data_IF_638852250033
#
_entry.id   IF_638852250033
#
_cell.length_a   1.000
_cell.length_b   1.000
_cell.length_c   1.000
_cell.angle_alpha   90.00
_cell.angle_beta   90.00
_cell.angle_gamma   90.00
#
_symmetry.space_group_name_H-M   'P 1'
#
loop_
_entity.id
_entity.type
_entity.pdbx_description
1 polymer ?
#
# COMPACT_ATOMS: atom_id res chain seq x y z
N UNK A 1 0.36 19.01 22.61
CA UNK A 1 1.68 18.53 22.18
C UNK A 1 1.51 19.87 21.73
N UNK A 2 3.58 20.48 22.06
CA UNK A 2 3.57 21.61 21.36
C UNK A 2 3.81 22.11 19.98
N UNK A 3 3.79 23.42 19.74
CA UNK A 3 4.42 23.59 17.91
C UNK A 3 5.62 23.01 17.40
N UNK A 4 7.10 23.02 18.51
CA UNK A 4 7.62 22.67 18.25
C UNK A 4 7.75 21.05 18.45
N UNK A 5 7.04 20.29 19.05
CA UNK A 5 6.63 18.66 18.95
C UNK A 5 6.08 18.44 17.49
N UNK A 6 5.21 19.28 17.02
CA UNK A 6 4.22 19.00 15.93
C UNK A 6 5.18 18.91 14.76
N UNK A 7 5.81 20.10 14.93
CA UNK A 7 6.71 20.21 13.83
C UNK A 7 7.91 18.90 13.65
N UNK A 8 8.51 18.72 14.66
CA UNK A 8 9.71 17.47 14.80
C UNK A 8 9.30 16.26 14.56
N UNK A 9 7.65 15.94 14.71
CA UNK A 9 7.25 14.84 14.58
C UNK A 9 6.89 15.28 12.89
N UNK A 10 6.25 15.90 11.72
CA UNK A 10 6.62 16.13 10.76
C UNK A 10 7.84 16.20 9.86
N UNK A 11 8.50 16.53 10.62
CA UNK A 11 10.13 16.53 10.09
C UNK A 11 10.32 15.29 10.30
N UNK A 12 9.86 13.96 10.90
CA UNK A 12 10.23 12.80 11.12
C UNK A 12 9.61 11.91 10.16
N UNK A 13 8.16 12.46 9.88
CA UNK A 13 7.53 11.33 8.91
C UNK A 13 7.65 11.72 7.79
N UNK A 14 8.30 12.67 7.19
CA UNK A 14 8.50 13.43 6.18
C UNK A 14 10.37 12.36 5.82
N UNK A 15 10.58 12.60 6.77
CA UNK A 15 12.45 11.86 6.82
C UNK A 15 12.55 10.14 6.67
N UNK A 16 11.45 9.32 7.08
CA UNK A 16 11.19 8.11 6.67
C UNK A 16 11.66 7.55 5.57
N UNK A 17 12.92 6.38 5.45
CA UNK A 17 13.02 6.11 4.17
C UNK A 17 12.31 5.02 3.85
N UNK A 18 11.65 4.83 2.71
CA UNK A 18 10.97 4.13 1.44
C UNK A 18 12.76 2.99 1.00
N UNK A 19 12.17 1.34 1.29
CA UNK A 19 13.09 0.67 1.19
C UNK A 19 12.75 0.74 -0.13
N UNK A 20 14.07 0.26 -1.05
CA UNK A 20 13.75 0.19 -2.76
C UNK A 20 13.64 -1.35 -2.82
N UNK A 21 12.93 -1.25 -3.71
CA UNK A 21 12.77 -2.62 -4.34
C UNK A 21 13.82 -3.71 -5.17
N UNK A 22 13.88 -4.89 -4.72
CA UNK A 22 14.39 -5.88 -5.05
C UNK A 22 14.30 -6.13 -5.89
N UNK A 23 15.40 -6.90 -6.25
CA UNK A 23 15.42 -8.36 -7.70
C UNK A 23 14.57 -7.76 -9.24
N UNK A 24 14.83 -6.45 -8.90
CA UNK A 24 13.87 -5.81 -10.23
C UNK A 24 14.29 -6.15 -11.47
N UNK A 25 15.48 -6.77 -11.61
CA UNK A 25 15.86 -7.29 -13.12
C UNK A 25 15.93 -8.79 -13.40
N UNK A 26 14.88 -9.87 -12.26
CA UNK A 26 14.66 -10.85 -12.35
C UNK A 26 13.97 -11.32 -13.59
N UNK A 27 13.64 -12.60 -14.38
CA UNK A 27 12.45 -12.65 -14.46
C UNK A 27 10.96 -12.75 -13.95
N UNK A 28 11.63 -13.52 -12.99
CA UNK A 28 10.34 -13.81 -11.31
C UNK A 28 9.61 -12.35 -11.34
N UNK A 29 10.71 -11.17 -10.64
CA UNK A 29 10.34 -10.26 -10.83
C UNK A 29 9.43 -9.52 -11.43
N UNK A 30 9.70 -9.36 -13.02
CA UNK A 30 9.15 -9.02 -14.13
C UNK A 30 7.81 -9.81 -14.53
N UNK A 31 7.79 -11.12 -14.45
CA UNK A 31 6.69 -12.26 -14.19
C UNK A 31 5.63 -11.89 -13.29
N UNK A 32 5.92 -11.69 -12.32
CA UNK A 32 5.16 -11.62 -11.33
C UNK A 32 4.13 -9.59 -11.40
N UNK A 33 5.45 -9.16 -11.73
CA UNK A 33 4.88 -7.86 -11.89
C UNK A 33 3.56 -8.01 -13.31
N UNK A 34 3.92 -8.50 -13.96
CA UNK A 34 2.84 -8.71 -15.54
C UNK A 34 1.43 -9.30 -15.00
N UNK A 35 1.86 -10.26 -14.19
CA UNK A 35 0.23 -11.14 -13.48
C UNK A 35 -0.23 -10.41 -12.78
N UNK A 36 0.72 -9.26 -11.69
CA UNK A 36 -0.28 -8.78 -10.79
C UNK A 36 -0.96 -7.63 -11.63
N UNK A 37 -0.56 -7.33 -13.11
CA UNK A 37 -1.62 -6.13 -13.81
C UNK A 37 -2.60 -6.73 -14.66
N UNK A 38 -1.96 -7.81 -15.46
CA UNK A 38 -2.99 -9.39 -16.25
C UNK A 38 -4.50 -9.25 -15.01
N UNK A 39 -4.28 -9.92 -14.13
CA UNK A 39 -5.51 -10.27 -13.05
C UNK A 39 -6.58 -9.40 -12.16
N UNK A 40 -5.77 -8.14 -12.26
CA UNK A 40 -6.36 -7.05 -12.12
C UNK A 40 -6.04 -6.34 -10.56
N UNK A 41 -4.45 -6.69 -9.39
CA UNK A 41 -4.48 -6.23 -8.78
C UNK A 41 -4.42 -4.71 -8.63
N UNK A 42 -3.42 -4.54 -9.96
CA UNK A 42 -3.05 -2.60 -10.21
C UNK A 42 -4.25 -1.97 -10.43
N UNK A 43 -5.11 -2.32 -10.46
CA UNK A 43 -6.41 -1.37 -10.34
C UNK A 43 -6.44 -0.82 -8.96
N UNK A 44 -6.18 -1.40 -7.74
CA UNK A 44 -6.43 -0.54 -6.74
C UNK A 44 -5.30 -0.35 -5.96
N UNK A 45 -4.22 -1.51 -6.50
CA UNK A 45 -2.88 -0.73 -6.18
C UNK A 45 -1.76 -0.84 -7.45
N UNK A 46 -2.02 0.59 -7.37
CA UNK A 46 -1.68 1.30 -8.73
C UNK A 46 -0.17 1.65 -8.52
N UNK A 47 0.40 1.33 -9.11
CA UNK A 47 2.17 0.96 -9.55
C UNK A 47 2.76 2.05 -8.75
N UNK A 48 2.06 3.11 -9.21
CA UNK A 48 3.19 4.25 -9.09
C UNK A 48 2.22 5.76 -9.54
N UNK A 49 3.17 7.19 -9.25
CA UNK A 49 2.64 8.04 -8.61
C UNK A 49 3.97 8.94 -9.36
N UNK A 50 3.48 10.35 -9.73
CA UNK A 50 4.68 11.31 -9.43
C UNK A 50 4.24 12.45 -8.64
N UNK A 51 5.05 12.46 -7.72
CA UNK A 51 5.09 13.74 -6.38
C UNK A 51 4.86 15.28 -6.93
N UNK A 52 3.86 15.99 -6.07
CA UNK A 52 3.70 17.37 -7.04
C UNK A 52 5.10 18.35 -6.71
N UNK A 53 4.67 19.57 -6.95
CA UNK A 53 5.47 20.55 -6.32
C UNK A 53 6.48 20.55 -5.02
N UNK A 54 5.80 19.68 -4.09
CA UNK A 54 5.76 19.65 -2.58
C UNK A 54 6.13 20.99 -1.70
N UNK A 55 5.12 21.84 -2.43
CA UNK A 55 4.74 22.96 -1.39
C UNK A 55 4.19 23.21 -0.13
N UNK A 56 4.57 23.66 0.44
CA UNK A 56 3.82 23.32 1.86
C UNK A 56 3.09 24.92 2.32
N UNK A 57 1.75 24.93 1.91
CA UNK A 57 0.78 25.50 2.08
C UNK A 57 0.37 25.23 3.81
N UNK A 58 1.25 25.84 4.52
CA UNK A 58 0.74 25.98 6.14
C UNK A 58 0.40 27.03 6.83
N UNK A 59 -1.24 27.41 6.85
CA UNK A 59 -1.89 28.51 7.36
C UNK A 59 -1.13 28.87 8.57
N UNK A 60 -1.18 27.99 9.34
CA UNK A 60 -0.47 27.91 10.66
C UNK A 60 0.70 28.58 11.07
N UNK A 61 1.51 29.09 9.95
CA UNK A 61 2.92 29.11 9.85
C UNK A 61 3.84 28.47 10.99
N UNK A 62 3.31 27.18 11.24
CA UNK A 62 4.19 26.33 11.73
C UNK A 62 6.08 26.39 11.09
N UNK A 63 5.80 26.00 9.76
CA UNK A 63 6.61 26.16 8.97
C UNK A 63 7.31 27.31 7.98
N UNK A 64 8.52 28.03 9.16
CA UNK A 64 8.71 29.80 8.45
C UNK A 64 9.12 29.77 6.85
N UNK A 65 9.90 28.37 5.95
CA UNK A 65 10.44 28.09 4.99
C UNK A 65 9.96 27.01 4.25
N UNK A 66 10.33 26.80 3.37
CA UNK A 66 10.42 25.27 2.43
C UNK A 66 11.89 24.67 2.81
N UNK A 67 12.75 25.23 3.62
CA UNK A 67 14.41 24.49 3.98
C UNK A 67 13.74 23.85 5.15
N UNK A 68 12.94 24.10 6.03
CA UNK A 68 12.57 23.39 7.42
C UNK A 68 12.10 21.95 7.55
N UNK A 69 11.93 21.40 6.53
CA UNK A 69 11.35 19.78 5.84
C UNK A 69 12.06 19.63 4.99
N UNK A 70 12.21 18.40 5.31
CA UNK A 70 12.84 17.40 4.01
C UNK A 70 11.72 17.43 2.12
N UNK A 71 11.96 17.87 1.43
CA UNK A 71 11.35 17.97 0.44
C UNK A 71 11.72 16.84 -0.53
N UNK A 72 10.67 16.59 -1.87
CA UNK A 72 10.49 15.51 -2.57
C UNK A 72 9.84 16.19 -3.68
N UNK A 73 9.81 16.88 -4.56
CA UNK A 73 9.39 17.14 -5.68
C UNK A 73 9.41 16.84 -6.84
N UNK A 74 8.52 16.47 -7.78
CA UNK A 74 8.44 15.75 -8.93
C UNK A 74 9.16 14.20 -9.31
N UNK A 75 9.20 14.14 -8.01
CA UNK A 75 9.74 12.31 -7.77
C UNK A 75 8.74 11.19 -8.10
N UNK A 76 9.44 10.39 -9.40
CA UNK A 76 8.72 9.30 -9.42
C UNK A 76 8.45 8.29 -7.90
N UNK A 77 7.36 7.59 -7.56
CA UNK A 77 7.64 6.86 -6.62
C UNK A 77 6.72 5.29 -6.87
N UNK A 78 6.63 4.35 -6.40
CA UNK A 78 6.37 2.93 -6.48
C UNK A 78 5.30 2.53 -5.77
N UNK A 79 4.03 3.18 -4.43
CA UNK A 79 3.90 2.68 -3.56
C UNK A 79 3.03 1.36 -3.76
N UNK A 80 2.42 1.49 -5.10
CA UNK A 80 1.24 0.12 -5.12
C UNK A 80 0.42 0.82 -3.99
N UNK A 81 -0.43 1.79 -4.37
CA UNK A 81 -1.73 1.76 -3.98
C UNK A 81 -1.97 3.26 -4.66
N UNK A 82 -3.54 3.17 -4.58
CA UNK A 82 -4.40 4.68 -5.37
C UNK A 82 -4.64 5.06 -4.55
N UNK A 83 -4.66 4.89 -2.54
CA UNK A 83 -4.87 6.05 -2.23
C UNK A 83 -6.12 6.12 -1.62
N UNK A 84 -6.95 5.41 -1.92
CA UNK A 84 -8.80 5.55 -2.25
C UNK A 84 -8.94 3.63 -1.37
N UNK A 85 -10.34 4.28 -0.56
CA UNK A 85 -11.01 3.17 0.10
C UNK A 85 -11.64 2.45 -1.13
N UNK A 86 -11.58 1.00 -1.11
CA UNK A 86 -12.73 -0.16 -1.60
C UNK A 86 -13.55 -0.32 -0.44
N UNK A 87 -14.41 -1.60 -1.17
CA UNK A 87 -15.37 -2.25 -0.68
C UNK A 87 -14.89 -3.37 -0.13
N UNK A 88 -14.51 -4.23 -0.06
CA UNK A 88 -14.16 -5.20 0.48
C UNK A 88 -14.60 -5.55 1.19
N UNK A 89 -15.61 -5.87 2.00
CA UNK A 89 -16.79 -6.48 2.90
C UNK A 89 -16.25 -7.41 3.96
N UNK A 90 -14.98 -6.63 4.45
CA UNK A 90 -14.33 -7.79 5.40
C UNK A 90 -14.93 -6.99 6.92
N UNK A 91 -15.66 -7.36 7.42
CA UNK A 91 -15.96 -6.84 8.80
C UNK A 91 -15.00 -7.06 9.65
N UNK A 92 -14.80 -6.23 10.17
CA UNK A 92 -13.88 -5.56 11.58
C UNK A 92 -14.77 -4.83 12.74
N UNK A 93 -14.32 -4.50 13.86
CA UNK A 93 -14.87 -3.68 15.00
C UNK A 93 -15.09 -2.32 14.50
N UNK A 94 -13.98 -1.90 13.24
CA UNK A 94 -14.36 -0.22 13.04
C UNK A 94 -15.55 -0.47 11.79
N UNK A 95 -16.07 -0.95 11.54
CA UNK A 95 -17.29 -0.77 10.51
C UNK A 95 -17.29 -1.87 9.13
N UNK A 96 -18.15 -1.01 8.35
CA UNK A 96 -18.69 -0.77 7.06
C UNK A 96 -17.70 -1.75 5.58
N UNK A 97 -17.07 -2.53 6.10
CA UNK A 97 -16.46 -3.53 5.27
C UNK A 97 -15.75 -2.60 4.05
N UNK A 98 -15.38 -1.12 4.26
CA UNK A 98 -14.29 -0.26 3.75
C UNK A 98 -12.95 -0.38 3.67
N UNK A 99 -12.01 -0.66 2.60
CA UNK A 99 -10.62 -0.39 3.44
C UNK A 99 -9.74 0.29 2.09
N UNK A 100 -8.98 1.36 2.80
CA UNK A 100 -8.18 1.97 2.22
C UNK A 100 -7.02 1.09 1.78
N UNK A 101 -6.19 1.49 0.36
CA UNK A 101 -5.65 0.24 -0.09
C UNK A 101 -4.50 1.01 0.30
N UNK A 102 -3.36 -0.09 1.42
CA UNK A 102 -2.58 0.12 1.96
C UNK A 102 -1.02 0.24 1.05
N UNK A 103 -0.44 1.15 1.38
CA UNK A 103 1.57 1.16 0.17
C UNK A 103 1.26 -0.51 0.54
N UNK A 104 2.55 -0.81 -0.34
CA UNK A 104 2.71 -2.69 -0.71
C UNK A 104 4.22 -1.91 -0.03
N UNK A 105 4.72 -1.16 -0.54
CA UNK A 105 6.79 -1.09 -0.55
C UNK A 105 6.75 -1.50 1.49
N UNK A 106 7.73 -2.32 1.27
CA UNK A 106 8.89 -1.93 2.20
C UNK A 106 8.21 -3.80 3.00
N UNK A 107 7.04 -3.78 2.61
CA UNK A 107 6.13 -5.32 3.06
C UNK A 107 6.99 -6.51 3.28
N UNK A 108 7.77 -6.81 2.14
CA UNK A 108 8.55 -7.81 1.93
C UNK A 108 10.01 -8.20 3.08
N UNK A 109 10.48 -6.35 3.73
CA UNK A 109 11.04 -6.65 4.69
C UNK A 109 10.77 -6.81 5.93
N UNK A 110 9.13 -6.54 6.19
CA UNK A 110 8.53 -6.37 7.71
C UNK A 110 9.41 -7.00 8.76
N UNK A 111 8.73 -8.72 7.94
CA UNK A 111 9.68 -9.99 9.22
C UNK A 111 11.20 -9.76 9.55
N UNK A 112 11.96 -9.09 9.01
CA UNK A 112 13.33 -8.99 8.84
C UNK A 112 13.65 -7.52 9.92
N UNK A 113 12.50 -7.18 9.91
CA UNK A 113 12.49 -5.58 11.07
C UNK A 113 12.06 -5.86 12.29
N UNK A 114 11.53 -7.24 12.57
CA UNK A 114 11.37 -7.76 14.00
C UNK A 114 9.35 -7.16 13.78
N UNK A 115 8.75 -6.64 12.75
CA UNK A 115 7.56 -6.24 12.40
C UNK A 115 7.15 -7.66 12.74
N UNK A 116 5.40 -7.65 13.07
CA UNK A 116 4.50 -8.49 12.20
C UNK A 116 4.50 -8.85 11.08
N UNK A 117 4.26 -10.23 10.85
CA UNK A 117 4.36 -10.68 9.22
C UNK A 117 2.30 -10.58 8.62
N UNK A 118 1.98 -10.37 9.35
CA UNK A 118 0.13 -10.22 9.74
C UNK A 118 -0.08 -9.29 8.55
N UNK A 119 -1.13 -9.32 7.74
CA UNK A 119 -1.85 -8.58 6.77
C UNK A 119 -3.16 -7.97 7.21
N UNK A 120 -4.03 -7.08 6.52
CA UNK A 120 -4.87 -6.03 6.31
C UNK A 120 -4.79 -5.43 7.36
N UNK A 121 -6.09 -4.58 7.78
CA UNK A 121 -6.22 -3.16 9.19
C UNK A 121 -6.80 -4.10 10.39
N UNK A 122 -6.81 -5.22 10.15
CA UNK A 122 -7.08 -5.97 11.73
C UNK A 122 -6.37 -6.84 11.88
N UNK A 123 -5.24 -7.13 11.20
CA UNK A 123 -4.00 -8.37 10.74
C UNK A 123 -4.89 -9.74 10.67
N UNK A 124 -5.62 -9.65 10.33
CA UNK A 124 -6.75 -11.15 10.41
C UNK A 124 -5.93 -12.05 9.24
N UNK A 125 -4.61 -11.73 8.77
CA UNK A 125 -4.56 -12.25 7.71
C UNK A 125 -2.93 -12.93 7.68
N UNK A 126 -2.50 -14.14 8.17
CA UNK A 126 -0.81 -14.28 8.67
C UNK A 126 0.19 -14.25 7.63
N UNK A 127 -0.97 -14.03 6.17
CA UNK A 127 0.44 -14.25 5.07
C UNK A 127 0.01 -13.47 3.95
N UNK A 128 0.72 -13.35 2.82
CA UNK A 128 0.02 -12.47 1.83
C UNK A 128 -1.00 -13.44 0.48
N UNK A 129 -0.86 -14.47 1.35
CA UNK A 129 -1.80 -15.52 0.74
C UNK A 129 -3.32 -15.52 0.92
N UNK A 130 -2.91 -15.29 2.50
CA UNK A 130 -4.37 -15.20 2.89
C UNK A 130 -5.04 -13.92 2.53
N UNK A 131 -4.41 -12.94 2.78
CA UNK A 131 -4.45 -11.22 2.47
C UNK A 131 -4.97 -11.08 1.06
N UNK A 132 -4.52 -11.91 0.31
CA UNK A 132 -5.40 -11.82 -1.22
C UNK A 132 -6.87 -12.72 -1.06
N UNK A 133 -6.90 -13.55 -0.58
CA UNK A 133 -8.08 -14.56 -0.37
C UNK A 133 -8.95 -14.17 0.04
N UNK A 134 -8.45 -13.13 1.45
CA UNK A 134 -9.46 -12.06 2.01
C UNK A 134 -10.06 -10.86 1.35
N UNK A 135 -9.25 -10.87 0.30
CA UNK A 135 -10.14 -9.22 -0.74
C UNK A 135 -11.11 -10.29 -1.46
N UNK A 136 -11.51 -11.73 -1.90
CA UNK A 136 -12.70 -12.04 -2.72
C UNK A 136 -13.67 -12.36 -1.62
N UNK A 137 -14.21 -11.44 -0.57
CA UNK A 137 -15.38 -11.51 0.06
C UNK A 137 -16.76 -11.90 -0.69
N UNK A 138 -17.59 -12.35 -0.61
CA UNK A 138 -19.26 -12.30 -1.14
C UNK A 138 -19.81 -12.35 -0.09
N UNK A 139 -21.24 -11.58 0.16
CA UNK A 139 -22.16 -11.73 1.36
C UNK A 139 -23.41 -10.97 0.85
N UNK A 140 -24.68 -11.02 0.93
CA UNK A 140 -26.10 -10.87 0.59
C UNK A 140 -26.07 -9.47 -0.10
N UNK A 141 -24.81 -8.61 0.46
CA UNK A 141 -24.62 -7.01 0.02
C UNK A 141 -24.06 -6.83 -1.77
N UNK A 142 -23.24 -8.17 -2.26
CA UNK A 142 -22.64 -8.46 -3.28
C UNK A 142 -21.31 -9.34 -3.18
N UNK A 143 -19.97 -8.95 -4.13
CA UNK A 143 -18.88 -9.24 -3.90
C UNK A 143 -18.06 -8.25 -3.63
N UNK A 144 -17.11 -8.20 -3.18
CA UNK A 144 -15.77 -6.91 -3.04
C UNK A 144 -15.58 -6.77 -4.58
N UNK A 145 -14.93 -5.61 -4.06
CA UNK A 145 -14.38 -4.93 -5.70
C UNK A 145 -13.18 -5.33 -6.51
N UNK A 146 -13.03 -6.40 -5.50
CA UNK A 146 -11.44 -7.24 -6.02
C UNK A 146 -11.91 -8.35 -5.74
N UNK A 147 -13.46 -8.99 -6.21
CA UNK A 147 -13.37 -10.48 -6.53
C UNK A 147 -13.15 -11.24 -7.50
N UNK A 148 -13.07 -10.74 -8.36
CA UNK A 148 -12.49 -10.71 -9.81
C UNK A 148 -11.00 -11.03 -10.00
N UNK A 149 -10.45 -10.12 -9.09
CA UNK A 149 -9.20 -10.16 -9.36
C UNK A 149 -8.64 -11.82 -8.52
N UNK A 150 -9.31 -11.69 -7.30
CA UNK A 150 -9.14 -13.08 -6.17
C UNK A 150 -9.19 -14.27 -7.46
N UNK A 151 -10.79 -14.43 -7.92
CA UNK A 151 -11.13 -15.54 -9.06
C UNK A 151 -9.94 -15.62 -10.06
N UNK A 152 -9.43 -14.80 -10.58
CA UNK A 152 -8.01 -14.55 -11.84
C UNK A 152 -7.23 -15.45 -10.81
N UNK A 153 -6.59 -14.23 -9.84
CA UNK A 153 -5.93 -15.37 -9.03
C UNK A 153 -5.64 -16.55 -8.45
N UNK A 154 -6.96 -17.25 -8.03
CA UNK A 154 -6.84 -18.47 -8.04
C UNK A 154 -7.05 -19.71 -9.27
N UNK A 155 -7.45 -18.67 -10.50
CA UNK A 155 -7.02 -19.66 -11.42
C UNK A 155 -5.37 -19.96 -12.11
N UNK A 156 -4.66 -19.50 -11.68
CA UNK A 156 -2.96 -19.13 -11.92
C UNK A 156 -2.16 -20.80 -11.11
N UNK A 157 -1.38 -21.23 -12.27
CA UNK A 157 -0.81 -22.16 -11.52
C UNK A 157 0.12 -21.79 -10.37
N UNK A 158 0.54 -23.00 -9.73
CA UNK A 158 0.63 -22.52 -8.27
C UNK A 158 2.42 -22.27 -8.50
N UNK A 159 3.05 -22.08 -9.76
CA UNK A 159 4.50 -21.36 -9.57
C UNK A 159 3.93 -19.90 -10.25
N UNK A 160 3.08 -19.58 -10.84
CA UNK A 160 2.51 -18.26 -11.18
C UNK A 160 1.79 -17.48 -9.55
N UNK A 161 1.06 -18.29 -9.16
CA UNK A 161 1.16 -17.37 -7.28
C UNK A 161 2.34 -17.47 -6.38
N UNK A 162 3.27 -18.07 -6.67
CA UNK A 162 4.62 -18.49 -6.11
C UNK A 162 5.24 -17.12 -6.59
N UNK A 163 5.56 -16.28 -7.62
CA UNK A 163 5.79 -15.12 -8.44
C UNK A 163 5.46 -14.11 -7.52
#
# INVERSE_FOLDING_TARGET
MTDAQYKNLMIWHRGLAVPAARNTTTDDFKEGKRLFTQIGCASCHRPSWQTGDDHIQDPAKFFLSDSDMPRYPHQKIWPYTDFVQHRLWMKNDIRTGWCRTTPLWGRGLAAKCGSGVERLHDCRARNVMEAIMWHGCKNEGGTSDAYNSVVKFRNLTKKERDL
#
